data_IF_174369080141
#
_entry.id   IF_174369080141
#
_cell.length_a   1.000
_cell.length_b   1.000
_cell.length_c   1.000
_cell.angle_alpha   90.00
_cell.angle_beta   90.00
_cell.angle_gamma   90.00
#
_symmetry.space_group_name_H-M   'P 1'
#
loop_
_entity.id
_entity.type
_entity.pdbx_description
1 polymer ?
#
# COMPACT_ATOMS: atom_id res chain seq x y z
N UNK A 1 -0.09 -19.45 -10.08
CA UNK A 1 1.24 -18.91 -8.89
C UNK A 1 0.08 -18.58 -7.99
N UNK A 2 0.64 -18.25 -6.61
CA UNK A 2 0.43 -17.75 -5.06
C UNK A 2 0.32 -16.28 -5.24
N UNK A 3 -1.08 -15.55 -5.42
CA UNK A 3 -1.08 -14.20 -5.54
C UNK A 3 -0.48 -13.31 -3.90
N UNK A 4 0.03 -12.06 -3.98
CA UNK A 4 1.02 -11.61 -3.14
C UNK A 4 -0.34 -10.33 -2.46
N UNK A 5 0.18 -10.11 -1.47
CA UNK A 5 -0.69 -9.05 -0.37
C UNK A 5 0.18 -8.16 0.16
N UNK A 6 0.44 -6.39 -0.59
CA UNK A 6 0.81 -5.38 0.51
C UNK A 6 -0.29 -4.55 0.64
N UNK A 7 0.10 -4.07 2.15
CA UNK A 7 -0.65 -3.41 3.20
C UNK A 7 -0.06 -2.12 3.33
N UNK A 8 -0.30 -1.47 2.58
CA UNK A 8 0.18 0.35 2.99
C UNK A 8 -0.40 1.19 3.48
N UNK A 9 0.28 1.38 5.04
CA UNK A 9 -0.54 2.01 6.44
C UNK A 9 0.63 3.39 6.08
N UNK A 10 0.40 4.46 7.45
CA UNK A 10 0.93 5.42 7.20
C UNK A 10 0.40 6.43 8.50
N UNK A 11 0.97 6.63 9.41
CA UNK A 11 0.74 7.48 10.48
C UNK A 11 0.13 8.48 10.56
N UNK A 12 -0.64 9.36 9.07
CA UNK A 12 -1.45 10.32 9.66
C UNK A 12 -2.16 9.93 7.88
N UNK A 13 -3.21 11.54 7.30
CA UNK A 13 -4.15 11.11 6.59
C UNK A 13 -2.78 12.56 5.73
N UNK A 14 -3.01 12.08 4.30
CA UNK A 14 -2.51 12.85 2.83
C UNK A 14 -0.81 12.67 3.38
N UNK A 15 -0.33 11.56 3.95
CA UNK A 15 1.02 10.86 3.96
C UNK A 15 1.84 10.78 3.21
N UNK A 16 0.93 10.39 1.63
CA UNK A 16 1.55 9.95 0.31
C UNK A 16 0.96 8.39 0.35
N UNK A 17 0.15 7.87 1.05
CA UNK A 17 0.19 6.45 1.26
C UNK A 17 -0.53 6.22 -0.53
N UNK A 18 -1.17 6.86 -0.68
CA UNK A 18 -2.14 7.21 -2.21
C UNK A 18 -1.05 6.55 -3.60
N UNK A 19 -0.22 8.01 -3.09
CA UNK A 19 1.39 7.80 -4.24
C UNK A 19 2.21 6.55 -4.17
N UNK A 20 2.32 6.06 -2.97
CA UNK A 20 3.23 4.86 -2.68
C UNK A 20 2.62 3.74 -3.67
N UNK A 21 1.24 3.58 -3.65
CA UNK A 21 0.38 2.50 -4.27
C UNK A 21 0.84 2.86 -5.26
N UNK A 22 0.55 3.96 -6.05
CA UNK A 22 0.40 4.33 -7.38
C UNK A 22 2.30 4.26 -8.09
N UNK A 23 3.32 4.28 -7.60
CA UNK A 23 4.45 3.65 -8.08
C UNK A 23 4.58 2.60 -8.14
N UNK A 24 3.93 1.61 -6.99
CA UNK A 24 3.92 0.18 -7.20
C UNK A 24 3.03 -0.57 -7.46
N UNK A 25 2.33 0.07 -8.46
CA UNK A 25 1.59 -0.44 -9.39
C UNK A 25 2.03 -0.24 -10.76
N UNK A 26 2.26 1.18 -11.01
CA UNK A 26 3.37 1.68 -12.55
C UNK A 26 4.40 1.01 -12.53
N UNK A 27 5.05 0.03 -11.86
CA UNK A 27 6.13 -0.82 -12.19
C UNK A 27 5.82 -2.34 -12.38
N UNK A 28 4.18 -2.65 -12.58
CA UNK A 28 3.79 -3.98 -12.44
C UNK A 28 2.45 -3.77 -13.10
N UNK A 29 2.36 -3.52 -14.42
CA UNK A 29 1.34 -3.25 -15.46
C UNK A 29 0.90 -4.37 -16.01
N UNK A 30 2.07 -5.40 -16.05
CA UNK A 30 1.72 -6.75 -16.52
C UNK A 30 1.08 -7.99 -15.47
N UNK A 31 0.80 -7.09 -14.17
CA UNK A 31 0.23 -8.10 -13.40
C UNK A 31 -1.06 -7.87 -12.75
N UNK A 32 -2.14 -9.09 -12.64
CA UNK A 32 -3.32 -8.59 -12.07
C UNK A 32 -3.60 -8.29 -10.63
N UNK A 33 -3.38 -6.89 -10.41
CA UNK A 33 -3.36 -6.01 -9.01
C UNK A 33 -4.97 -5.73 -9.08
N UNK A 34 -5.50 -5.91 -7.84
CA UNK A 34 -6.78 -5.33 -7.31
C UNK A 34 -6.06 -4.48 -6.07
N UNK A 35 -6.54 -2.85 -6.18
CA UNK A 35 -6.48 -2.00 -5.02
C UNK A 35 -7.77 -1.53 -4.72
N UNK A 36 -7.32 -1.96 -3.07
CA UNK A 36 -8.49 -1.67 -1.96
C UNK A 36 -8.21 -0.56 -1.09
N UNK A 37 -8.95 0.49 -1.13
CA UNK A 37 -8.76 1.44 -0.06
C UNK A 37 -9.87 1.31 1.30
N UNK A 38 -9.28 0.80 2.14
CA UNK A 38 -10.56 0.64 3.68
C UNK A 38 -10.18 2.44 4.43
N UNK A 39 -11.50 2.96 4.48
CA UNK A 39 -11.85 3.66 5.35
C UNK A 39 -12.72 3.37 6.25
N UNK A 40 -12.45 4.22 7.70
CA UNK A 40 -13.74 4.27 8.52
C UNK A 40 -15.26 5.09 8.30
N UNK A 41 -15.70 4.08 7.87
CA UNK A 41 -17.53 4.77 8.06
C UNK A 41 -17.73 5.87 9.06
N UNK A 42 -17.28 6.91 9.45
CA UNK A 42 -16.94 7.97 10.24
C UNK A 42 -18.77 8.78 10.00
N UNK A 43 -18.98 9.09 8.58
CA UNK A 43 -19.84 9.78 8.35
C UNK A 43 -21.24 9.28 7.69
N UNK A 44 -21.18 7.90 7.58
CA UNK A 44 -22.41 7.23 7.03
C UNK A 44 -23.21 6.90 8.16
N UNK A 45 -24.55 6.38 7.98
CA UNK A 45 -25.81 6.59 8.80
C UNK A 45 -25.52 5.80 9.75
N UNK A 46 -26.10 5.75 10.77
CA UNK A 46 -26.47 4.82 12.04
C UNK A 46 -26.65 3.58 11.36
N UNK A 47 -26.52 2.64 11.70
CA UNK A 47 -27.09 1.28 11.00
C UNK A 47 -26.50 0.22 9.60
N UNK A 48 -25.43 0.34 9.42
CA UNK A 48 -24.66 -0.06 8.62
C UNK A 48 -23.85 -1.36 8.85
N UNK A 49 -24.50 -2.41 9.48
CA UNK A 49 -24.17 -3.83 9.79
C UNK A 49 -23.18 -4.46 8.71
N UNK A 50 -22.99 -3.73 7.71
CA UNK A 50 -22.21 -4.29 6.88
C UNK A 50 -20.74 -3.42 5.85
N UNK A 51 -19.86 -3.75 5.41
CA UNK A 51 -18.96 -3.18 5.19
C UNK A 51 -19.58 -2.42 3.92
N UNK A 52 -19.40 -0.82 3.29
CA UNK A 52 -20.24 -0.56 1.65
C UNK A 52 -18.64 -1.28 0.96
N UNK A 53 -19.02 -1.70 0.45
CA UNK A 53 -17.69 -2.11 -0.76
C UNK A 53 -18.22 -1.49 -1.87
N UNK A 54 -17.17 -0.71 -2.44
CA UNK A 54 -17.93 0.40 -3.69
C UNK A 54 -16.57 0.04 -5.05
N UNK A 55 -16.68 -0.80 -6.25
CA UNK A 55 -16.02 -0.95 -6.78
C UNK A 55 -16.13 0.27 -8.06
N UNK A 56 -15.03 1.07 -8.10
CA UNK A 56 -14.77 2.04 -8.73
C UNK A 56 -14.36 1.68 -10.85
N UNK A 57 -15.15 2.13 -11.10
CA UNK A 57 -15.43 1.56 -12.77
C UNK A 57 -14.82 2.89 -13.97
N UNK A 58 -14.24 4.06 -13.22
CA UNK A 58 -13.34 4.86 -14.13
C UNK A 58 -12.22 5.38 -13.66
N UNK A 59 -11.56 5.22 -14.40
CA UNK A 59 -9.91 5.64 -14.23
C UNK A 59 -9.76 7.43 -14.36
N UNK A 60 -10.41 8.27 -13.40
CA UNK A 60 -9.92 9.32 -12.53
C UNK A 60 -9.26 9.93 -11.55
N UNK A 61 -8.55 10.86 -12.22
CA UNK A 61 -7.47 11.60 -10.95
C UNK A 61 -7.89 12.15 -10.01
N UNK A 62 -9.07 12.26 -10.20
CA UNK A 62 -10.16 13.11 -8.85
C UNK A 62 -10.16 12.27 -7.66
N UNK A 63 -10.17 10.81 -8.18
CA UNK A 63 -10.91 9.78 -6.36
C UNK A 63 -9.52 8.94 -6.71
N UNK A 64 -9.83 8.77 -5.48
CA UNK A 64 -8.42 8.07 -5.09
C UNK A 64 -8.21 6.50 -5.74
N UNK A 65 -9.23 6.00 -5.58
CA UNK A 65 -9.42 4.66 -6.39
C UNK A 65 -9.01 4.59 -7.92
N UNK A 66 -9.89 5.48 -8.46
CA UNK A 66 -9.84 6.06 -9.85
C UNK A 66 -8.31 6.27 -10.19
N UNK A 67 -6.97 7.11 -9.36
CA UNK A 67 -5.82 7.41 -9.25
C UNK A 67 -5.24 5.39 -9.49
N UNK A 68 -5.93 4.46 -8.70
CA UNK A 68 -5.11 3.72 -8.57
C UNK A 68 -4.96 2.44 -10.06
N UNK A 69 -6.47 2.63 -10.57
CA UNK A 69 -6.82 1.91 -11.69
C UNK A 69 -6.11 2.76 -13.56
N UNK A 70 -5.66 4.07 -12.85
CA UNK A 70 -4.62 4.95 -13.81
C UNK A 70 -3.06 4.27 -13.12
N UNK A 71 -2.95 4.41 -12.34
CA UNK A 71 -1.67 3.72 -12.09
C UNK A 71 -1.21 2.39 -12.29
N UNK A 72 -2.40 1.49 -12.63
CA UNK A 72 -2.33 -0.07 -13.60
C UNK A 72 -2.85 -1.13 -13.07
N UNK A 73 -4.02 -0.66 -12.05
CA UNK A 73 -4.47 -1.94 -11.24
C UNK A 73 -5.93 -2.25 -12.03
N UNK A 74 -6.04 -3.86 -12.33
CA UNK A 74 -6.95 -4.17 -12.95
C UNK A 74 -8.42 -4.15 -12.37
N UNK A 75 -8.29 -4.01 -11.07
CA UNK A 75 -9.77 -3.57 -9.98
C UNK A 75 -9.46 -2.27 -9.21
N UNK A 76 -10.39 -1.61 -8.52
CA UNK A 76 -9.92 -0.61 -7.39
C UNK A 76 -10.90 -0.88 -6.79
N UNK A 77 -11.14 -0.76 -5.41
CA UNK A 77 -12.25 -0.69 -4.66
C UNK A 77 -12.01 0.77 -3.26
N UNK A 78 -13.32 1.21 -3.10
CA UNK A 78 -13.34 1.65 -1.94
C UNK A 78 -13.90 0.76 -0.43
N UNK A 79 -13.46 0.36 0.00
CA UNK A 79 -14.12 -0.14 1.43
C UNK A 79 -14.43 0.98 2.39
N UNK A 80 -15.90 0.93 2.67
CA UNK A 80 -15.86 2.30 3.97
C UNK A 80 -16.67 0.83 4.86
N UNK A 81 -15.73 1.41 5.89
CA UNK A 81 -15.78 -0.17 6.78
C UNK A 81 -16.39 0.61 8.11
N UNK A 82 -16.97 -0.16 8.86
CA UNK A 82 -17.65 -0.08 10.42
C UNK A 82 -16.66 -0.71 11.69
N UNK A 83 -16.10 -0.53 12.40
CA UNK A 83 -14.87 -0.94 13.35
C UNK A 83 -15.20 -2.36 13.57
N UNK A 84 -16.72 -2.80 13.75
CA UNK A 84 -16.95 -4.33 14.06
C UNK A 84 -16.84 -5.22 12.55
N UNK A 85 -16.70 -4.35 11.31
CA UNK A 85 -17.20 -4.84 10.00
C UNK A 85 -15.96 -5.21 9.34
N UNK A 86 -14.47 -4.69 9.88
CA UNK A 86 -12.69 -5.03 9.56
C UNK A 86 -12.88 -6.68 9.17
N UNK A 87 -13.74 -7.66 10.00
CA UNK A 87 -13.31 -9.01 9.81
C UNK A 87 -14.42 -9.44 7.94
N UNK A 88 -15.22 -8.74 7.82
CA UNK A 88 -15.67 -9.01 6.72
C UNK A 88 -14.80 -7.89 5.76
N UNK A 89 -14.79 -6.86 5.34
CA UNK A 89 -13.76 -6.28 5.03
C UNK A 89 -12.86 -7.42 4.39
N UNK A 90 -12.10 -7.95 5.48
CA UNK A 90 -10.61 -8.98 5.06
C UNK A 90 -11.02 -10.11 4.68
N UNK A 91 -12.38 -10.38 4.47
CA UNK A 91 -12.93 -11.70 4.13
C UNK A 91 -13.18 -11.07 3.01
N UNK A 92 -13.50 -10.16 2.54
CA UNK A 92 -13.20 -9.50 0.73
C UNK A 92 -12.24 -9.41 0.18
N UNK A 93 -11.07 -9.04 0.60
CA UNK A 93 -9.86 -8.78 0.41
C UNK A 93 -9.36 -10.22 0.31
N UNK A 94 -9.60 -10.89 0.79
CA UNK A 94 -9.10 -12.34 0.94
C UNK A 94 -9.42 -13.09 -0.69
N UNK A 95 -10.66 -12.73 -0.80
CA UNK A 95 -11.74 -13.57 -2.12
C UNK A 95 -11.20 -12.79 -3.23
N UNK A 96 -10.53 -11.42 -3.23
CA UNK A 96 -9.74 -10.76 -4.30
C UNK A 96 -8.41 -11.82 -4.39
N UNK A 97 -8.03 -12.39 -3.39
CA UNK A 97 -6.80 -12.50 -3.79
C UNK A 97 -7.23 -14.14 -3.91
N UNK A 98 -7.63 -14.98 -3.56
CA UNK A 98 -8.22 -16.24 -4.20
C UNK A 98 -8.85 -16.20 -5.50
N UNK A 99 -9.22 -15.18 -5.94
CA UNK A 99 -9.71 -14.88 -7.49
C UNK A 99 -8.42 -14.57 -8.45
N UNK A 100 -7.10 -15.07 -7.83
CA UNK A 100 -5.72 -14.93 -8.31
C UNK A 100 -5.11 -13.03 -8.64
N UNK A 101 -5.88 -12.12 -7.89
CA UNK A 101 -5.34 -10.93 -7.87
C UNK A 101 -4.44 -10.72 -6.87
N UNK A 102 -3.09 -9.87 -7.30
CA UNK A 102 -2.41 -9.33 -6.72
C UNK A 102 -2.84 -8.12 -5.78
N UNK A 103 -3.17 -8.20 -4.53
CA UNK A 103 -4.06 -6.89 -3.75
C UNK A 103 -2.89 -6.25 -2.71
N UNK A 104 -3.39 -4.85 -3.35
CA UNK A 104 -2.86 -3.88 -2.51
C UNK A 104 -3.55 -3.04 -2.03
N UNK A 105 -3.50 -3.04 -0.24
CA UNK A 105 -4.57 -2.29 0.80
C UNK A 105 -3.63 -1.23 0.98
N UNK A 106 -4.32 0.19 1.07
CA UNK A 106 -4.28 1.58 1.73
C UNK A 106 -5.26 1.14 3.47
N UNK A 107 -4.65 1.07 4.31
CA UNK A 107 -5.24 1.06 5.55
C UNK A 107 -3.75 1.17 6.41
N UNK A 108 -4.52 1.30 7.54
CA UNK A 108 -3.62 1.18 8.95
C UNK A 108 -4.41 0.26 9.76
N UNK A 109 -5.72 -0.57 9.51
CA UNK A 109 -6.78 -0.96 10.32
C UNK A 109 -6.97 -2.19 10.15
N UNK A 110 -6.81 -2.85 9.11
CA UNK A 110 -7.21 -4.37 8.33
C UNK A 110 -6.08 -4.91 8.66
N UNK A 111 -4.78 -4.42 8.88
CA UNK A 111 -3.51 -5.38 9.12
C UNK A 111 -3.61 -6.26 10.41
N UNK A 112 -4.01 -6.12 10.86
CA UNK A 112 -4.41 -7.30 12.15
C UNK A 112 -5.77 -8.28 11.77
N UNK A 113 -6.33 -8.28 10.60
CA UNK A 113 -7.25 -9.25 10.07
C UNK A 113 -6.99 -9.83 8.30
N UNK A 114 -5.47 -9.64 8.20
CA UNK A 114 -4.82 -10.24 7.45
C UNK A 114 -3.57 -10.71 7.39
N UNK A 115 -2.69 -11.55 6.71
CA UNK A 115 -1.91 -11.97 6.71
C UNK A 115 -0.89 -11.10 5.48
N UNK A 116 -0.81 -10.29 5.42
CA UNK A 116 -0.03 -9.78 3.90
C UNK A 116 1.52 -10.12 3.77
N UNK A 117 2.05 -10.46 2.78
CA UNK A 117 3.75 -10.75 2.67
C UNK A 117 4.23 -9.69 2.82
N UNK A 118 3.61 -8.29 2.51
CA UNK A 118 4.25 -7.33 3.16
C UNK A 118 3.50 -5.88 3.82
N UNK A 119 4.27 -5.13 4.41
CA UNK A 119 3.58 -4.18 5.36
C UNK A 119 4.64 -2.89 4.56
N UNK A 120 3.99 -1.93 3.96
CA UNK A 120 4.64 -1.18 3.92
C UNK A 120 4.37 0.48 4.91
N UNK A 121 4.77 1.08 5.40
CA UNK A 121 4.54 2.33 5.96
C UNK A 121 4.71 3.70 5.79
N UNK A 122 4.05 4.32 5.49
CA UNK A 122 4.37 5.54 5.27
C UNK A 122 4.30 6.82 6.18
N UNK A 123 5.41 7.47 6.24
CA UNK A 123 6.00 8.64 6.84
C UNK A 123 6.07 10.06 6.17
N UNK A 124 5.79 11.49 6.92
CA UNK A 124 5.87 12.59 6.24
C UNK A 124 6.74 13.08 7.16
N UNK A 125 7.61 13.32 7.65
CA UNK A 125 8.40 13.78 8.23
C UNK A 125 8.07 15.72 9.17
N UNK A 126 6.80 16.51 8.08
CA UNK A 126 6.59 17.72 8.69
C UNK A 126 5.08 17.64 9.05
N UNK A 127 4.40 16.32 9.01
CA UNK A 127 3.12 16.02 9.69
C UNK A 127 3.32 15.46 11.27
N UNK A 128 3.30 15.94 12.39
CA UNK A 128 3.52 15.66 13.70
C UNK A 128 2.27 15.03 13.85
N UNK A 129 1.60 14.90 13.14
CA UNK A 129 -0.04 14.27 13.89
C UNK A 129 0.47 12.61 13.64
N UNK A 130 0.06 12.04 14.56
CA UNK A 130 0.09 10.36 14.63
C UNK A 130 -1.55 9.94 14.62
N UNK A 131 -2.25 9.56 14.02
CA UNK A 131 -3.57 8.77 14.35
C UNK A 131 -2.87 7.75 15.64
N UNK A 132 -3.97 7.42 16.57
CA UNK A 132 -3.93 6.07 17.59
C UNK A 132 -4.25 4.68 16.49
N UNK A 133 -4.84 4.58 15.49
CA UNK A 133 -4.48 3.32 14.10
C UNK A 133 -3.19 2.94 13.98
N UNK A 134 -2.19 4.10 14.10
CA UNK A 134 -0.94 4.06 13.46
C UNK A 134 -0.15 3.05 14.09
N UNK A 135 -0.17 2.38 15.33
CA UNK A 135 0.60 1.84 16.45
C UNK A 135 0.88 0.53 15.85
N UNK A 136 -0.49 -0.39 15.23
CA UNK A 136 -0.57 -1.63 14.85
C UNK A 136 0.37 -1.53 13.93
N UNK A 137 -0.06 -0.81 13.26
CA UNK A 137 0.91 -0.71 11.25
C UNK A 137 2.13 -0.69 11.71
N UNK A 138 2.80 0.26 12.25
CA UNK A 138 4.02 0.60 12.86
C UNK A 138 4.58 -0.58 13.00
N UNK A 139 4.21 -1.42 14.54
CA UNK A 139 4.82 -2.47 14.87
C UNK A 139 5.25 -3.65 13.61
N UNK A 140 4.21 -3.65 12.86
CA UNK A 140 4.09 -4.75 11.64
C UNK A 140 4.75 -4.32 10.23
N UNK A 141 5.53 -3.01 10.48
CA UNK A 141 6.08 -2.27 8.72
C UNK A 141 7.24 -3.20 8.46
N UNK A 142 7.40 -3.74 7.44
CA UNK A 142 8.49 -4.52 6.81
C UNK A 142 9.48 -3.12 6.67
N UNK A 143 9.03 -2.13 5.61
CA UNK A 143 9.88 -1.08 5.27
C UNK A 143 9.10 -0.06 5.30
N UNK A 144 9.95 1.66 5.53
CA UNK A 144 9.37 2.38 5.64
C UNK A 144 9.08 3.54 4.50
N UNK A 145 8.07 3.85 4.18
CA UNK A 145 8.11 5.34 2.70
C UNK A 145 8.24 6.78 2.99
N UNK A 146 9.44 7.24 3.58
CA UNK A 146 9.56 8.37 3.15
C UNK A 146 9.25 9.40 1.98
N UNK A 147 8.13 10.94 2.59
CA UNK A 147 7.54 11.61 2.28
C UNK A 147 7.91 13.00 2.44
N UNK A 148 8.79 13.42 1.64
CA UNK A 148 8.78 15.02 2.02
C UNK A 148 9.17 15.22 0.29
N UNK A 149 9.34 16.82 0.05
CA UNK A 149 9.64 17.13 -1.40
C UNK A 149 11.18 17.62 -0.89
N UNK A 150 12.00 17.29 0.51
CA UNK A 150 13.24 18.35 0.90
C UNK A 150 13.87 16.92 0.53
N UNK A 151 14.86 16.56 -0.27
CA UNK A 151 16.31 16.13 -0.30
C UNK A 151 17.21 15.52 0.87
N UNK A 152 16.90 16.83 1.35
CA UNK A 152 18.27 16.78 2.50
C UNK A 152 17.39 16.18 4.03
N UNK A 153 16.10 16.38 4.15
CA UNK A 153 15.26 15.93 4.77
C UNK A 153 14.70 14.20 4.98
N UNK A 154 14.39 13.98 3.51
CA UNK A 154 14.35 12.33 3.43
C UNK A 154 15.41 11.61 3.01
N UNK A 155 16.94 12.32 2.97
CA UNK A 155 18.48 11.17 3.42
C UNK A 155 18.28 11.33 4.58
N UNK A 156 18.21 12.40 5.45
CA UNK A 156 18.18 12.40 6.80
C UNK A 156 17.17 11.30 7.26
N UNK A 157 15.83 11.02 6.82
CA UNK A 157 14.72 10.56 8.01
C UNK A 157 15.70 8.95 7.60
N UNK A 158 16.17 8.77 6.30
CA UNK A 158 16.02 7.22 5.43
C UNK A 158 17.39 6.40 6.66
N UNK A 159 18.40 7.55 6.59
CA UNK A 159 19.57 7.28 7.29
C UNK A 159 19.17 6.98 8.80
N UNK A 160 18.46 7.73 9.67
CA UNK A 160 17.94 7.97 10.93
C UNK A 160 16.80 6.33 11.59
N UNK A 161 16.18 6.33 9.98
CA UNK A 161 15.28 4.56 10.36
C UNK A 161 16.45 3.37 10.24
N UNK A 162 17.35 3.43 8.86
CA UNK A 162 18.37 2.77 9.01
C UNK A 162 19.52 2.54 10.02
N UNK A 163 20.23 3.68 10.82
CA UNK A 163 20.45 3.54 12.17
C UNK A 163 20.23 2.63 13.35
N UNK A 164 18.21 2.61 13.48
CA UNK A 164 17.48 1.92 14.08
C UNK A 164 17.54 0.67 13.57
N UNK A 165 17.81 -0.25 12.77
CA UNK A 165 17.90 -1.38 12.26
C UNK A 165 16.68 -1.54 11.10
N UNK A 166 16.15 -0.36 10.64
CA UNK A 166 14.51 -0.01 9.81
C UNK A 166 14.99 -0.29 8.23
N UNK A 167 14.39 -1.19 7.86
CA UNK A 167 14.44 -0.50 6.01
C UNK A 167 13.65 0.60 5.74
N UNK A 168 14.16 1.82 5.13
CA UNK A 168 13.36 2.83 4.53
C UNK A 168 13.67 3.45 3.13
N UNK A 169 12.96 3.81 2.16
CA UNK A 169 12.97 4.35 1.27
C UNK A 169 12.15 5.73 1.01
N UNK A 170 12.90 6.78 0.36
CA UNK A 170 12.73 8.36 0.08
C UNK A 170 12.16 8.27 -1.58
N UNK A 171 11.04 7.47 -2.02
CA UNK A 171 10.77 7.85 -3.52
C UNK A 171 10.46 9.06 -4.00
N UNK A 172 11.11 9.04 -5.26
CA UNK A 172 10.90 10.32 -5.78
C UNK A 172 12.11 11.80 -5.22
N UNK A 173 13.29 10.72 -4.52
CA UNK A 173 14.82 11.18 -4.34
C UNK A 173 15.66 10.47 -4.87
N UNK A 174 16.73 10.66 -5.76
CA UNK A 174 17.87 10.18 -6.19
C UNK A 174 17.02 8.77 -7.09
N UNK A 175 17.56 7.41 -6.62
CA UNK A 175 17.92 6.47 -7.12
C UNK A 175 16.45 5.21 -6.28
N UNK A 176 16.00 6.08 -4.68
CA UNK A 176 15.38 5.50 -3.95
C UNK A 176 14.03 5.06 -4.15
N UNK A 177 13.27 5.63 -5.46
CA UNK A 177 12.31 4.94 -6.30
C UNK A 177 12.67 3.38 -6.88
N UNK A 178 13.80 3.08 -7.32
CA UNK A 178 14.38 1.75 -8.21
C UNK A 178 14.47 1.17 -7.20
N UNK A 179 15.00 1.61 -5.92
CA UNK A 179 15.35 0.68 -4.80
C UNK A 179 14.46 0.40 -3.63
N UNK A 180 13.44 0.93 -4.14
CA UNK A 180 12.17 0.58 -3.28
C UNK A 180 11.36 -0.60 -3.96
N UNK A 181 11.70 -0.50 -5.62
CA UNK A 181 11.01 -1.42 -6.13
C UNK A 181 11.84 -2.64 -6.57
N UNK A 182 13.38 -2.53 -6.34
CA UNK A 182 14.10 -3.74 -6.39
C UNK A 182 13.79 -4.59 -5.05
N UNK A 183 13.84 -3.43 -4.22
CA UNK A 183 13.77 -4.48 -2.66
C UNK A 183 12.39 -5.15 -2.71
N UNK A 184 11.35 -4.83 -3.00
CA UNK A 184 10.16 -5.43 -3.44
C UNK A 184 10.06 -6.76 -4.43
N UNK A 185 11.06 -6.37 -5.09
CA UNK A 185 11.05 -7.62 -6.50
C UNK A 185 11.35 -8.84 -5.72
N UNK A 186 12.48 -8.61 -4.73
CA UNK A 186 13.73 -9.46 -4.06
C UNK A 186 12.41 -10.61 -3.11
N UNK A 187 11.58 -9.52 -2.53
CA UNK A 187 10.76 -10.72 -1.45
C UNK A 187 9.30 -10.71 -1.49
N UNK A 188 8.87 -10.14 -3.04
CA UNK A 188 7.52 -11.12 -3.59
C UNK A 188 8.05 -12.02 -4.61
N UNK A 189 6.86 -12.93 -4.36
CA UNK A 189 7.34 -14.29 -5.24
C UNK A 189 6.82 -13.92 -6.88
N UNK A 190 8.26 -14.24 -7.78
CA UNK A 190 8.56 -13.38 -8.73
C UNK A 190 7.08 -13.93 -9.78
N UNK A 191 6.66 -12.87 -10.13
CA UNK A 191 5.38 -12.87 -10.58
C UNK A 191 4.68 -13.36 -12.49
N UNK A 192 6.21 -13.71 -13.19
CA UNK A 192 6.50 -13.92 -13.89
C UNK A 192 7.93 -14.36 -14.65
N UNK A 193 8.18 -15.82 -15.18
CA UNK A 193 9.12 -16.52 -15.22
C UNK A 193 10.22 -15.97 -16.33
N UNK A 194 9.54 -15.00 -17.02
CA UNK A 194 9.90 -13.81 -18.04
C UNK A 194 10.81 -13.09 -17.64
N UNK A 195 11.41 -12.50 -16.56
CA UNK A 195 11.64 -11.69 -16.14
C UNK A 195 13.27 -11.90 -15.46
N UNK A 196 13.24 -13.21 -14.95
CA UNK A 196 14.79 -13.32 -14.79
C UNK A 196 15.51 -13.89 -15.89
N UNK A 197 15.23 -14.08 -16.89
CA UNK A 197 16.35 -14.40 -18.08
C UNK A 197 16.75 -12.90 -18.08
N UNK A 198 16.11 -11.72 -18.12
CA UNK A 198 17.11 -10.50 -18.38
C UNK A 198 17.71 -9.82 -17.69
N UNK A 199 17.88 -10.50 -16.24
CA UNK A 199 19.04 -9.78 -15.31
C UNK A 199 20.39 -10.87 -15.56
N UNK A 200 20.58 -11.59 -16.32
CA UNK A 200 21.98 -12.63 -16.28
C UNK A 200 22.32 -11.73 -17.92
N UNK A 201 23.08 -10.60 -17.53
CA UNK A 201 24.15 -10.38 -18.61
C UNK A 201 25.07 -9.53 -18.02
N UNK A 202 25.83 -10.20 -17.72
CA UNK A 202 27.44 -9.72 -17.28
C UNK A 202 27.89 -9.05 -15.87
#
# INVERSE_FOLDING_TARGET
MRPVMIVVGGHSRSVGKTTTIEEILGDRTDERWAAVKVSSHRHALPDVDRPLIEPDRLADPRTQTGRYLLAGAERAFLCRTPAAQLTATAAFIRELQDDGCNVIVESNRIIDFLRPDLVLFTVAPRIEDWKASSGVALARTDAFVVRTDDEAEAREAVRALAAKGRTAFAPGHGDETLRMLAWLQVRLPATSEEWRQHVSIH
#
